data_IF_234314901194
#
_entry.id   IF_234314901194
#
_cell.length_a   1.000
_cell.length_b   1.000
_cell.length_c   1.000
_cell.angle_alpha   90.00
_cell.angle_beta   90.00
_cell.angle_gamma   90.00
#
_symmetry.space_group_name_H-M   'P 1'
#
loop_
_entity.id
_entity.type
_entity.pdbx_description
1 polymer ?
#
# COMPACT_ATOMS: atom_id res chain seq x y z
N UNK A 1 -22.07 -17.89 -28.32
CA UNK A 1 -21.17 -17.88 -29.23
C UNK A 1 -21.61 -16.39 -30.05
N UNK A 2 -20.71 -15.71 -29.86
CA UNK A 2 -20.78 -14.05 -30.19
C UNK A 2 -20.94 -13.53 -31.75
N UNK A 3 -21.10 -14.08 -32.36
CA UNK A 3 -20.60 -14.28 -33.98
C UNK A 3 -20.25 -13.05 -34.46
N UNK A 4 -18.72 -12.99 -33.77
CA UNK A 4 -17.44 -12.44 -34.26
C UNK A 4 -16.99 -13.33 -34.93
N UNK A 5 -16.45 -12.58 -36.29
CA UNK A 5 -15.27 -13.38 -36.97
C UNK A 5 -13.78 -13.27 -36.96
N UNK A 6 -13.19 -13.62 -36.40
CA UNK A 6 -11.98 -13.61 -35.65
C UNK A 6 -10.87 -13.87 -36.83
N UNK A 7 -9.97 -13.04 -37.11
CA UNK A 7 -8.84 -13.57 -38.31
C UNK A 7 -7.95 -14.39 -37.90
N UNK A 8 -7.72 -15.20 -38.59
CA UNK A 8 -6.50 -16.63 -38.66
C UNK A 8 -6.06 -15.84 -37.81
N UNK A 9 -4.58 -16.13 -36.79
CA UNK A 9 -3.24 -15.92 -36.17
C UNK A 9 -3.78 -14.39 -35.01
N UNK A 10 -4.45 -14.80 -35.01
CA UNK A 10 -5.39 -13.18 -33.93
C UNK A 10 -4.97 -13.71 -32.29
N UNK A 11 -3.89 -13.02 -31.89
CA UNK A 11 -3.19 -13.40 -30.07
C UNK A 11 -4.39 -12.76 -29.42
N UNK A 12 -4.89 -11.69 -29.32
CA UNK A 12 -4.90 -9.96 -28.43
C UNK A 12 -6.06 -9.62 -29.47
N UNK A 13 -7.32 -9.50 -28.37
CA UNK A 13 -8.65 -8.31 -28.73
C UNK A 13 -8.51 -7.12 -27.75
N UNK A 14 -8.89 -6.19 -28.48
CA UNK A 14 -8.44 -4.94 -28.23
C UNK A 14 -9.93 -4.32 -28.00
N UNK A 15 -10.66 -3.92 -26.53
CA UNK A 15 -11.77 -3.06 -26.44
C UNK A 15 -11.25 -2.09 -26.23
N UNK A 16 -12.01 -0.69 -27.59
CA UNK A 16 -11.79 0.83 -27.23
C UNK A 16 -12.49 1.60 -26.16
N UNK A 17 -12.14 1.32 -25.28
CA UNK A 17 -13.22 1.89 -24.02
C UNK A 17 -13.46 3.50 -23.58
N UNK A 18 -14.69 4.11 -23.48
CA UNK A 18 -14.69 5.75 -23.14
C UNK A 18 -15.44 5.65 -21.61
N UNK A 19 -15.45 5.00 -20.82
CA UNK A 19 -16.00 4.79 -19.44
C UNK A 19 -15.69 3.51 -18.19
N UNK A 20 -15.93 3.47 -17.51
CA UNK A 20 -15.72 2.82 -16.14
C UNK A 20 -16.96 2.27 -15.69
N UNK A 21 -17.28 0.87 -15.51
CA UNK A 21 -18.43 0.65 -14.13
C UNK A 21 -18.94 -0.04 -15.34
N UNK A 22 -20.26 -0.83 -14.51
CA UNK A 22 -20.91 -1.57 -15.30
C UNK A 22 -21.66 -2.03 -16.32
N UNK A 23 -22.06 -0.26 -17.06
CA UNK A 23 -21.84 -0.10 -18.51
C UNK A 23 -21.15 -0.44 -19.42
N UNK A 24 -19.79 -0.67 -18.72
CA UNK A 24 -18.17 -0.63 -19.59
C UNK A 24 -17.89 -2.21 -18.81
N UNK A 25 -18.32 -3.40 -19.41
CA UNK A 25 -18.02 -4.68 -18.95
C UNK A 25 -16.12 -4.93 -19.23
N UNK A 26 -15.88 -4.09 -20.08
CA UNK A 26 -14.08 -4.49 -20.52
C UNK A 26 -13.40 -3.24 -19.61
N UNK A 27 -14.15 -3.16 -18.93
CA UNK A 27 -13.29 -2.03 -17.78
C UNK A 27 -12.94 -2.90 -16.57
N UNK A 28 -13.72 -4.06 -16.44
CA UNK A 28 -13.24 -4.95 -15.23
C UNK A 28 -12.21 -6.13 -15.82
N UNK A 29 -11.29 -6.95 -15.08
CA UNK A 29 -10.17 -7.39 -15.28
C UNK A 29 -10.89 -8.70 -15.75
N UNK A 30 -10.45 -9.31 -16.99
CA UNK A 30 -10.65 -10.45 -17.83
C UNK A 30 -9.27 -11.55 -17.95
N UNK A 31 -9.33 -12.18 -17.30
CA UNK A 31 -8.76 -13.04 -17.17
C UNK A 31 -8.26 -14.17 -18.51
N UNK A 32 -8.24 -13.40 -19.98
CA UNK A 32 -8.50 -13.50 -21.14
C UNK A 32 -7.39 -12.88 -21.69
N UNK A 33 -7.23 -13.05 -23.21
CA UNK A 33 -6.50 -12.27 -24.09
C UNK A 33 -7.87 -11.58 -24.80
N UNK A 34 -8.44 -10.38 -24.00
CA UNK A 34 -9.10 -9.57 -24.25
C UNK A 34 -8.42 -8.24 -23.00
N UNK A 35 -8.19 -6.91 -24.08
CA UNK A 35 -7.98 -5.96 -23.04
C UNK A 35 -9.05 -4.71 -23.38
N UNK A 36 -9.29 -3.95 -21.73
CA UNK A 36 -9.87 -2.84 -22.28
C UNK A 36 -9.02 -1.71 -22.64
N UNK A 37 -8.81 -1.10 -23.53
CA UNK A 37 -7.70 0.38 -23.94
C UNK A 37 -8.62 1.44 -23.72
N UNK A 38 -7.91 2.50 -23.44
CA UNK A 38 -8.40 3.90 -22.96
C UNK A 38 -7.32 4.77 -24.02
N UNK A 39 -7.57 5.99 -24.43
CA UNK A 39 -7.06 7.18 -24.83
C UNK A 39 -7.20 8.22 -24.02
N UNK A 40 -6.05 8.78 -23.35
CA UNK A 40 -5.92 10.12 -23.09
C UNK A 40 -5.65 11.28 -23.53
N UNK A 41 -5.62 12.60 -22.48
CA UNK A 41 -5.18 13.85 -23.50
C UNK A 41 -3.94 13.68 -23.01
N UNK A 42 -3.34 13.46 -21.28
CA UNK A 42 -3.03 13.94 -20.62
C UNK A 42 -2.39 12.63 -19.35
N UNK A 43 -0.99 13.02 -18.80
CA UNK A 43 -1.48 12.34 -17.90
C UNK A 43 -2.01 12.54 -15.94
N UNK A 44 -2.49 13.40 -16.56
CA UNK A 44 -3.62 13.45 -15.56
C UNK A 44 -4.62 12.97 -15.24
N UNK A 45 -5.37 13.48 -16.22
CA UNK A 45 -6.50 12.25 -16.65
C UNK A 45 -5.85 10.79 -16.76
N UNK A 46 -5.44 10.15 -17.41
CA UNK A 46 -4.88 9.03 -17.28
C UNK A 46 -4.56 9.03 -15.66
N UNK A 47 -4.42 9.29 -14.72
CA UNK A 47 -3.85 9.36 -13.16
C UNK A 47 -5.36 8.87 -12.57
N UNK A 48 -6.61 9.52 -13.18
CA UNK A 48 -7.49 9.75 -12.30
C UNK A 48 -8.58 8.98 -13.34
N UNK A 49 -8.26 8.23 -14.13
CA UNK A 49 -9.01 6.75 -15.12
C UNK A 49 -8.48 5.75 -14.39
N UNK A 50 -7.09 5.80 -14.33
CA UNK A 50 -6.75 4.63 -13.36
C UNK A 50 -7.32 4.22 -12.08
N UNK A 51 -7.46 5.52 -11.17
CA UNK A 51 -7.75 5.15 -9.88
C UNK A 51 -9.46 4.55 -10.17
N UNK A 52 -10.44 5.29 -11.21
CA UNK A 52 -11.70 4.77 -10.82
C UNK A 52 -11.89 2.94 -11.57
N UNK A 53 -10.43 2.77 -12.42
CA UNK A 53 -10.32 1.36 -12.71
C UNK A 53 -10.00 0.73 -11.74
N UNK A 54 -9.11 0.95 -10.80
CA UNK A 54 -8.59 0.03 -9.59
C UNK A 54 -10.09 0.47 -8.59
N UNK A 55 -10.47 1.44 -8.20
CA UNK A 55 -11.84 1.01 -7.78
C UNK A 55 -13.21 0.40 -8.09
N UNK A 56 -13.34 0.27 -9.70
CA UNK A 56 -13.96 -0.80 -10.27
C UNK A 56 -13.59 -2.08 -9.97
N UNK A 57 -12.24 -2.07 -10.08
CA UNK A 57 -11.56 -3.59 -10.26
C UNK A 57 -9.95 -3.73 -10.03
N UNK A 58 -9.55 -4.70 -8.91
CA UNK A 58 -8.31 -4.80 -8.83
C UNK A 58 -7.53 -3.76 -7.72
N UNK A 59 -8.14 -3.02 -6.85
CA UNK A 59 -7.81 -2.63 -6.05
C UNK A 59 -6.59 -3.05 -4.83
N UNK A 60 -5.42 -1.99 -4.16
CA UNK A 60 -4.61 -2.66 -3.65
C UNK A 60 -3.55 -3.71 -4.56
N UNK A 61 -3.21 -4.32 -6.03
CA UNK A 61 -2.71 -4.85 -6.68
C UNK A 61 -1.83 -4.62 -7.05
N UNK A 62 -1.34 -4.54 -8.73
CA UNK A 62 -0.05 -3.54 -9.21
C UNK A 62 -0.60 -3.01 -10.31
N UNK A 63 0.14 -1.82 -10.41
CA UNK A 63 -0.10 -1.30 -11.99
C UNK A 63 1.31 -1.21 -12.14
N UNK A 64 1.60 -1.11 -13.57
CA UNK A 64 2.73 -1.11 -14.79
C UNK A 64 2.48 0.92 -14.97
N UNK A 65 3.79 1.44 -15.09
CA UNK A 65 4.03 2.72 -15.57
C UNK A 65 4.80 2.88 -16.52
N UNK A 66 5.06 3.01 -17.80
CA UNK A 66 5.60 3.08 -18.68
C UNK A 66 6.32 4.87 -19.29
N UNK A 67 7.21 5.02 -18.11
CA UNK A 67 7.40 6.38 -18.45
C UNK A 67 9.14 6.77 -18.03
N UNK A 68 9.68 7.97 -18.58
CA UNK A 68 11.04 8.84 -18.20
C UNK A 68 10.47 9.78 -17.22
N UNK A 69 9.82 10.26 -17.29
CA UNK A 69 9.19 11.78 -16.49
C UNK A 69 9.12 11.41 -14.98
N UNK A 70 9.81 10.99 -14.12
CA UNK A 70 9.97 10.77 -12.75
C UNK A 70 9.07 11.41 -11.88
N UNK A 71 8.69 12.86 -11.97
CA UNK A 71 7.76 13.52 -11.10
C UNK A 71 6.17 12.86 -11.85
N UNK A 72 5.92 12.32 -12.91
CA UNK A 72 4.54 11.60 -13.58
C UNK A 72 4.60 10.18 -12.10
N UNK A 73 5.89 9.29 -12.53
CA UNK A 73 6.29 8.49 -11.69
C UNK A 73 6.35 8.27 -10.21
N UNK A 74 6.24 10.03 -9.84
CA UNK A 74 6.05 9.80 -8.41
C UNK A 74 4.81 9.92 -8.19
N UNK A 75 4.48 11.33 -8.72
CA UNK A 75 2.46 11.14 -8.83
C UNK A 75 1.78 9.57 -8.60
N UNK A 76 1.92 8.91 -9.96
CA UNK A 76 1.17 7.66 -9.63
C UNK A 76 1.66 6.82 -8.38
N UNK A 77 3.40 7.14 -7.89
CA UNK A 77 3.37 6.39 -6.83
C UNK A 77 2.58 6.74 -5.55
N UNK A 78 2.42 7.84 -5.54
CA UNK A 78 1.65 8.14 -4.37
C UNK A 78 0.42 8.41 -4.31
N UNK A 79 -0.24 8.33 -5.45
CA UNK A 79 -1.88 8.53 -5.68
C UNK A 79 -2.83 7.13 -5.59
N UNK A 80 -1.82 6.15 -5.93
CA UNK A 80 -2.95 5.11 -6.64
C UNK A 80 -2.67 3.60 -5.37
N UNK A 81 -4.18 3.20 -5.58
CA UNK A 81 -4.61 2.93 -3.88
C UNK A 81 -3.90 1.09 -4.22
N UNK A 82 -2.72 0.96 -4.71
CA UNK A 82 -2.08 -0.25 -5.28
C UNK A 82 -0.56 -0.85 -4.21
N UNK A 83 -0.63 -1.84 -4.43
CA UNK A 83 1.27 -2.18 -3.11
C UNK A 83 2.25 -2.12 -3.82
N UNK A 84 2.00 -2.09 -5.32
CA UNK A 84 2.90 -2.18 -6.32
C UNK A 84 3.29 -1.10 -7.88
N UNK A 85 4.24 -0.63 -7.74
CA UNK A 85 4.28 0.05 -9.12
C UNK A 85 5.21 -0.81 -9.69
N UNK A 86 5.04 -1.19 -10.79
CA UNK A 86 6.00 -1.45 -11.73
C UNK A 86 6.69 -0.51 -12.46
N UNK A 87 8.00 -0.20 -13.27
CA UNK A 87 8.43 1.00 -13.25
C UNK A 87 8.86 0.48 -14.93
N UNK A 88 8.18 0.76 -15.75
CA UNK A 88 9.26 0.39 -17.44
C UNK A 88 9.47 -1.05 -17.33
N UNK A 89 8.32 -1.92 -16.79
CA UNK A 89 8.49 -3.11 -16.75
C UNK A 89 7.29 -4.05 -17.12
N UNK A 90 7.00 -5.36 -17.75
CA UNK A 90 5.54 -5.99 -17.82
C UNK A 90 5.38 -6.14 -16.11
N UNK A 91 3.86 -5.79 -16.33
CA UNK A 91 3.24 -5.68 -15.19
C UNK A 91 3.15 -7.09 -14.55
N UNK A 92 3.19 -8.07 -15.61
CA UNK A 92 3.30 -9.63 -14.71
C UNK A 92 4.56 -10.01 -14.03
N UNK A 93 5.59 -10.02 -15.50
CA UNK A 93 7.20 -10.00 -14.92
C UNK A 93 7.58 -9.11 -13.67
N UNK A 94 7.56 -8.12 -13.51
CA UNK A 94 7.88 -7.39 -12.90
C UNK A 94 7.47 -7.49 -11.51
N UNK A 95 5.33 -7.58 -11.32
CA UNK A 95 4.92 -8.20 -9.99
C UNK A 95 5.63 -9.03 -9.48
N UNK A 96 5.98 -9.76 -10.20
CA UNK A 96 6.36 -11.37 -10.03
C UNK A 96 7.96 -11.00 -9.57
N UNK A 97 8.45 -10.09 -9.32
CA UNK A 97 9.93 -10.13 -9.27
C UNK A 97 10.69 -10.37 -9.97
N UNK A 98 10.39 -11.01 -11.64
CA UNK A 98 11.42 -11.55 -12.15
C UNK A 98 12.02 -10.73 -13.37
N UNK A 99 11.45 -9.35 -13.11
CA UNK A 99 12.09 -8.08 -13.77
C UNK A 99 12.82 -6.98 -13.32
N UNK A 100 12.43 -7.00 -12.03
CA UNK A 100 12.40 -6.03 -10.54
C UNK A 100 13.25 -6.67 -9.50
N UNK A 101 13.83 -5.60 -8.52
CA UNK A 101 14.12 -6.40 -7.48
C UNK A 101 12.93 -6.62 -6.08
N UNK A 102 11.77 -6.49 -6.56
CA UNK A 102 10.54 -7.22 -5.78
C UNK A 102 11.02 -8.97 -5.38
N UNK A 103 10.90 -9.48 -4.55
CA UNK A 103 10.84 -10.61 -4.03
C UNK A 103 10.62 -11.50 -5.03
N UNK A 104 10.69 -12.55 -5.21
CA UNK A 104 10.25 -13.66 -6.51
C UNK A 104 8.99 -14.32 -5.80
N UNK A 105 8.07 -14.18 -6.38
CA UNK A 105 6.50 -14.83 -5.64
C UNK A 105 5.67 -14.94 -6.58
N UNK A 106 4.81 -15.65 -7.04
CA UNK A 106 3.60 -15.75 -7.81
C UNK A 106 2.00 -15.32 -6.81
N UNK A 107 2.49 -15.52 -5.51
CA UNK A 107 1.39 -14.78 -4.67
C UNK A 107 1.58 -13.52 -3.83
N UNK A 108 0.93 -12.48 -4.62
CA UNK A 108 0.96 -11.21 -4.32
C UNK A 108 0.11 -10.84 -3.17
N UNK A 109 0.57 -9.62 -2.61
CA UNK A 109 -0.60 -9.26 -1.46
C UNK A 109 -0.97 -8.06 -1.91
N UNK A 110 -2.11 -7.88 -1.74
CA UNK A 110 -2.92 -6.51 -1.95
C UNK A 110 -3.08 -5.50 -0.99
N UNK A 111 -2.51 -5.33 0.19
CA UNK A 111 -2.27 -4.79 1.58
C UNK A 111 -3.79 -4.72 1.73
N UNK A 112 -4.07 -3.57 3.02
CA UNK A 112 -5.08 -3.50 3.59
C UNK A 112 -6.10 -3.07 2.80
N UNK A 113 -5.56 -2.07 1.93
CA UNK A 113 -6.62 -1.30 0.92
C UNK A 113 -7.34 -2.44 0.20
N UNK A 114 -6.65 -3.46 -0.25
CA UNK A 114 -7.59 -5.13 -1.24
C UNK A 114 -7.63 -5.69 -0.23
N UNK A 115 -7.93 -5.44 0.97
CA UNK A 115 -8.25 -6.81 1.94
C UNK A 115 -7.06 -7.88 2.20
N UNK A 116 -6.20 -7.45 2.31
CA UNK A 116 -5.35 -8.45 2.60
C UNK A 116 -4.51 -8.31 3.33
N UNK A 117 -3.95 -8.98 4.12
CA UNK A 117 -2.70 -9.35 5.43
C UNK A 117 -1.21 -8.76 5.20
N UNK A 118 -1.24 -8.62 4.05
CA UNK A 118 0.41 -8.27 4.00
C UNK A 118 0.23 -7.55 1.91
N UNK A 119 0.87 -6.36 1.79
CA UNK A 119 1.61 -6.10 0.33
C UNK A 119 2.05 -6.70 -0.31
N UNK A 120 3.20 -7.73 0.39
CA UNK A 120 4.58 -7.84 0.08
C UNK A 120 3.91 -9.18 -1.01
N UNK A 121 5.08 -9.32 -1.79
CA UNK A 121 4.92 -10.60 -2.35
C UNK A 121 6.02 -11.61 -1.34
N UNK A 122 4.76 -12.85 -1.55
CA UNK A 122 5.04 -13.77 -0.36
C UNK A 122 5.79 -14.29 -0.54
N UNK A 123 6.58 -14.58 0.29
CA UNK A 123 7.71 -15.43 0.89
C UNK A 123 7.44 -16.57 1.60
N UNK A 124 8.74 -17.96 2.43
CA UNK A 124 8.63 -18.58 3.27
C UNK A 124 8.44 -17.79 4.19
N UNK A 125 9.49 -16.91 4.04
CA UNK A 125 9.37 -15.54 5.92
C UNK A 125 8.00 -15.41 5.95
N UNK A 126 6.84 -15.03 5.80
CA UNK A 126 5.55 -14.96 5.57
C UNK A 126 4.67 -16.06 6.66
N UNK A 127 5.04 -17.50 6.39
CA UNK A 127 4.76 -18.57 7.31
C UNK A 127 5.45 -18.95 8.47
N UNK A 128 6.65 -17.76 8.69
CA UNK A 128 7.27 -17.99 10.12
C UNK A 128 6.49 -17.03 11.07
N UNK A 129 6.58 -18.17 12.42
CA UNK A 129 5.98 -16.96 13.58
C UNK A 129 7.24 -16.62 14.34
N UNK A 130 7.33 -15.51 13.97
CA UNK A 130 8.88 -14.60 14.49
C UNK A 130 8.25 -14.27 15.61
N UNK A 131 8.82 -14.44 16.95
CA UNK A 131 9.27 -13.32 18.10
C UNK A 131 10.47 -13.40 18.50
N UNK A 132 10.36 -12.24 19.20
CA UNK A 132 11.40 -10.61 19.63
C UNK A 132 11.64 -10.74 20.81
N UNK A 133 12.70 -11.01 21.24
CA UNK A 133 13.55 -10.25 22.44
C UNK A 133 13.92 -9.01 22.36
N UNK A 134 13.69 -8.72 23.23
CA UNK A 134 13.80 -6.63 23.05
C UNK A 134 14.61 -6.19 24.29
N UNK A 135 15.82 -5.93 24.54
CA UNK A 135 16.26 -5.68 25.50
C UNK A 135 16.00 -4.51 25.66
N UNK A 136 16.20 -3.60 26.60
CA UNK A 136 16.29 -2.08 27.17
C UNK A 136 17.55 -1.57 27.23
N UNK A 137 17.64 -0.38 26.00
CA UNK A 137 18.72 -0.05 25.28
C UNK A 137 19.46 1.43 26.09
N UNK A 138 18.90 1.65 27.18
CA UNK A 138 18.61 2.76 27.88
C UNK A 138 17.95 4.14 27.05
N UNK A 139 17.86 5.27 27.59
CA UNK A 139 17.28 6.33 27.09
C UNK A 139 17.98 7.64 25.75
N UNK A 140 19.34 6.93 25.54
CA UNK A 140 20.26 7.62 24.73
C UNK A 140 19.32 7.75 22.98
N UNK A 141 18.59 6.69 22.74
CA UNK A 141 18.18 6.91 21.38
C UNK A 141 17.11 8.09 21.77
N UNK A 142 15.73 8.09 22.78
CA UNK A 142 14.74 9.00 23.08
C UNK A 142 15.19 9.85 22.95
N UNK A 143 16.50 10.04 23.63
CA UNK A 143 17.09 11.92 23.37
C UNK A 143 17.72 12.26 22.09
N UNK A 144 18.65 11.35 21.53
CA UNK A 144 18.41 11.47 19.81
C UNK A 144 17.50 11.76 19.08
N UNK A 145 16.29 10.97 18.98
CA UNK A 145 14.81 11.26 18.38
C UNK A 145 14.20 12.51 18.66
N UNK A 146 14.39 12.86 20.07
CA UNK A 146 13.85 14.31 20.38
C UNK A 146 14.84 15.62 20.50
N UNK A 147 16.25 15.54 20.52
CA UNK A 147 16.98 16.40 20.50
C UNK A 147 16.74 17.03 18.75
N UNK A 148 16.53 16.77 18.18
CA UNK A 148 16.55 17.45 16.91
C UNK A 148 15.29 17.96 15.77
N UNK A 149 14.01 18.52 16.83
CA UNK A 149 12.73 18.23 15.94
C UNK A 149 11.92 19.13 16.85
N UNK A 150 11.92 19.75 18.00
CA UNK A 150 11.37 20.75 18.52
C UNK A 150 12.05 21.72 19.04
N UNK A 151 11.17 22.90 18.41
CA UNK A 151 11.70 24.28 18.44
C UNK A 151 11.39 24.41 19.96
N UNK A 152 12.24 25.08 20.90
CA UNK A 152 12.00 25.15 22.21
C UNK A 152 10.50 26.54 22.63
N UNK A 153 9.95 26.56 21.71
CA UNK A 153 8.58 27.67 21.96
C UNK A 153 7.63 26.92 21.26
N UNK A 154 6.87 26.62 22.54
CA UNK A 154 5.22 26.30 22.46
C UNK A 154 5.15 25.25 23.16
N UNK A 155 5.28 24.83 24.73
CA UNK A 155 4.59 23.61 24.88
C UNK A 155 4.29 24.39 26.41
N UNK A 156 3.08 24.86 26.64
CA UNK A 156 2.54 25.21 27.81
C UNK A 156 3.12 24.97 29.12
N UNK A 157 3.50 25.86 30.35
CA UNK A 157 4.30 25.50 31.43
C UNK A 157 3.20 24.72 32.23
N UNK A 158 3.43 23.37 32.19
CA UNK A 158 3.07 22.60 32.96
C UNK A 158 4.40 22.31 33.75
N UNK A 159 4.38 22.58 35.08
CA UNK A 159 5.41 21.93 36.12
C UNK A 159 5.36 20.55 36.06
N UNK A 160 5.93 19.42 35.69
CA UNK A 160 5.97 18.27 36.18
C UNK A 160 5.26 18.00 37.58
N UNK A 161 4.22 17.28 37.41
CA UNK A 161 3.60 17.16 39.23
C UNK A 161 4.40 15.82 39.79
N UNK A 162 5.21 16.97 40.86
CA UNK A 162 5.86 16.20 41.67
C UNK A 162 5.51 15.51 42.13
N UNK A 163 4.78 13.92 41.53
CA UNK A 163 4.34 12.28 41.99
C UNK A 163 4.97 12.25 42.89
N UNK A 164 4.72 12.87 44.73
CA UNK A 164 4.83 12.13 45.70
C UNK A 164 4.69 10.33 46.12
N UNK A 165 6.01 10.14 45.61
CA UNK A 165 5.68 8.44 45.44
C UNK A 165 4.86 7.73 47.03
N UNK A 166 5.48 8.49 47.92
CA UNK A 166 5.45 8.08 49.37
C UNK A 166 3.85 7.92 49.49
N UNK A 167 3.53 9.26 49.29
CA UNK A 167 2.00 9.93 49.16
C UNK A 167 1.14 8.45 48.40
N UNK A 168 1.38 8.96 47.32
CA UNK A 168 0.88 7.32 46.45
C UNK A 168 0.68 6.05 46.70
N UNK A 169 2.08 5.35 47.49
CA UNK A 169 2.13 3.97 48.16
C UNK A 169 0.89 4.24 49.43
N UNK A 170 1.19 5.22 50.06
CA UNK A 170 0.04 5.31 51.04
C UNK A 170 -1.28 5.08 50.75
N UNK A 171 -2.04 5.80 49.92
CA UNK A 171 -3.37 6.06 49.61
C UNK A 171 -2.83 4.79 48.98
N UNK A 172 -2.64 3.97 48.27
CA UNK A 172 -2.87 2.73 47.27
C UNK A 172 -3.08 1.60 48.73
N UNK A 173 -2.07 1.31 49.37
CA UNK A 173 -2.55 1.23 50.95
C UNK A 173 -3.35 1.16 52.04
N UNK A 174 -4.18 2.05 51.67
CA UNK A 174 -5.15 3.02 52.69
C UNK A 174 -6.71 2.10 52.03
N UNK A 175 -6.44 2.21 50.48
CA UNK A 175 -7.54 1.54 49.97
C UNK A 175 -7.16 0.25 49.79
N UNK A 176 -6.28 -0.97 49.80
CA UNK A 176 -6.45 -2.13 49.82
C UNK A 176 -6.80 -2.34 51.36
N UNK A 177 -6.70 -1.80 52.26
CA UNK A 177 -6.97 -2.37 53.80
C UNK A 177 -8.93 -2.00 53.83
N UNK A 178 -9.37 -1.11 52.58
CA UNK A 178 -10.73 -1.40 52.68
C UNK A 178 -11.27 -2.39 51.88
N UNK A 179 -10.58 -2.98 51.43
CA UNK A 179 -11.03 -4.00 50.30
C UNK A 179 -10.94 -5.51 51.28
N UNK A 180 -10.03 -5.72 52.28
CA UNK A 180 -9.86 -6.68 52.96
C UNK A 180 -11.01 -6.79 54.33
#
# INVERSE_FOLDING_TARGET
LAGITIPEGTKLLISDEKGVGKKFPFSKEKLTSILGFYIVENWEEACELCKALLHNCGIGHTLSIHSKNEAVIREFGLKKPVSRIVVNSPSTHGGVGLTTALFPSFTLGCGAVGGSATSDNITPMNLLNIRRVAYYIGDSRIRQLGADEVPASSCCGQSKPNINIDALTSLIVAELKKMM
#
